data_IF_950345999811
#
_entry.id   IF_950345999811
#
_cell.length_a   1.000
_cell.length_b   1.000
_cell.length_c   1.000
_cell.angle_alpha   90.00
_cell.angle_beta   90.00
_cell.angle_gamma   90.00
#
_symmetry.space_group_name_H-M   'P 1'
#
loop_
_entity.id
_entity.type
_entity.pdbx_description
1 polymer ?
#
# COMPACT_ATOMS: atom_id res chain seq x y z
N UNK A 1 -25.53 -14.91 63.29
CA UNK A 1 -24.26 -14.27 63.11
C UNK A 1 -24.12 -12.89 62.38
N UNK A 2 -24.45 -12.08 63.00
CA UNK A 2 -24.41 -10.50 62.16
C UNK A 2 -23.53 -9.95 61.72
N UNK A 3 -23.26 -9.82 60.25
CA UNK A 3 -22.11 -9.21 59.97
C UNK A 3 -22.42 -7.77 60.09
N UNK A 4 -21.96 -6.88 60.76
CA UNK A 4 -21.85 -5.62 60.98
C UNK A 4 -21.01 -4.69 59.96
N UNK A 5 -21.61 -4.36 58.43
CA UNK A 5 -21.02 -3.48 57.65
C UNK A 5 -20.87 -2.40 58.54
N UNK A 6 -19.45 -1.56 59.00
CA UNK A 6 -19.24 -0.46 59.11
C UNK A 6 -19.89 0.37 57.91
N UNK A 7 -20.91 1.31 58.32
CA UNK A 7 -21.46 2.25 57.16
C UNK A 7 -20.66 3.45 56.99
N UNK A 8 -19.48 3.74 57.78
CA UNK A 8 -18.60 5.11 57.55
C UNK A 8 -17.43 4.72 56.31
N UNK A 9 -17.49 3.32 55.81
CA UNK A 9 -16.46 2.71 55.01
C UNK A 9 -16.84 2.70 53.80
N UNK A 10 -18.27 2.98 53.39
CA UNK A 10 -18.90 3.24 52.02
C UNK A 10 -19.38 4.29 52.05
N UNK A 11 -19.51 5.36 52.41
CA UNK A 11 -19.45 7.16 51.67
C UNK A 11 -18.25 7.59 51.58
N UNK A 12 -17.14 6.87 51.75
CA UNK A 12 -15.79 7.04 51.32
C UNK A 12 -15.25 6.74 50.14
N UNK A 13 -15.54 5.55 49.74
CA UNK A 13 -15.37 5.19 48.45
C UNK A 13 -16.40 5.36 47.04
N UNK A 14 -17.72 6.10 47.21
CA UNK A 14 -18.11 6.70 46.18
C UNK A 14 -17.49 7.44 45.42
N UNK A 15 -17.48 8.82 46.25
CA UNK A 15 -16.20 10.09 46.03
C UNK A 15 -14.84 9.49 45.20
N UNK A 16 -14.46 8.63 45.25
CA UNK A 16 -12.99 8.09 44.95
C UNK A 16 -13.43 7.27 43.24
N UNK A 17 -14.36 6.36 43.50
CA UNK A 17 -15.03 6.24 42.01
C UNK A 17 -15.37 7.25 41.15
N UNK A 18 -15.72 8.01 41.81
CA UNK A 18 -16.41 9.39 40.82
C UNK A 18 -15.32 10.27 40.15
N UNK A 19 -14.21 10.49 41.31
CA UNK A 19 -12.95 11.07 40.71
C UNK A 19 -11.81 10.30 40.05
N UNK A 20 -12.19 8.93 40.03
CA UNK A 20 -11.28 7.48 39.08
C UNK A 20 -12.26 7.81 37.69
N UNK A 21 -13.31 7.95 37.81
CA UNK A 21 -13.75 7.85 36.19
C UNK A 21 -13.93 9.53 35.96
N UNK A 22 -13.76 10.48 36.64
CA UNK A 22 -13.24 11.66 35.64
C UNK A 22 -12.05 11.95 35.26
N UNK A 23 -10.64 11.25 36.18
CA UNK A 23 -9.56 11.58 35.85
C UNK A 23 -9.69 11.13 34.40
N UNK A 24 -9.88 9.28 34.26
CA UNK A 24 -10.09 8.09 33.40
C UNK A 24 -10.67 9.39 31.85
N UNK A 25 -11.69 9.95 32.29
CA UNK A 25 -12.66 10.49 30.63
C UNK A 25 -11.48 12.01 30.34
N UNK A 26 -11.00 12.41 31.42
CA UNK A 26 -9.91 13.42 31.30
C UNK A 26 -8.80 13.25 30.33
N UNK A 27 -7.99 11.68 30.53
CA UNK A 27 -7.30 11.11 30.03
C UNK A 27 -7.71 10.75 28.35
N UNK A 28 -8.80 10.20 28.85
CA UNK A 28 -9.46 9.58 27.40
C UNK A 28 -9.33 11.01 26.30
N UNK A 29 -10.11 12.25 26.46
CA UNK A 29 -10.18 13.12 26.03
C UNK A 29 -8.58 13.55 25.27
N UNK A 30 -7.40 13.91 26.32
CA UNK A 30 -6.37 14.07 25.89
C UNK A 30 -5.66 12.84 24.48
N UNK A 31 -5.47 11.95 24.76
CA UNK A 31 -5.98 10.94 23.80
C UNK A 31 -6.51 11.48 22.28
N UNK A 32 -8.07 11.56 22.71
CA UNK A 32 -8.64 11.16 21.48
C UNK A 32 -8.20 12.96 20.43
N UNK A 33 -7.69 13.80 21.49
CA UNK A 33 -7.19 15.05 20.95
C UNK A 33 -5.71 15.39 20.61
N UNK A 34 -5.24 14.18 21.01
CA UNK A 34 -4.02 14.00 20.27
C UNK A 34 -4.20 13.06 18.95
N UNK A 35 -5.17 12.21 18.77
CA UNK A 35 -5.46 11.47 17.57
C UNK A 35 -5.58 12.53 16.24
N UNK A 36 -6.37 13.55 16.65
CA UNK A 36 -6.73 14.57 15.61
C UNK A 36 -5.36 15.41 15.32
N UNK A 37 -4.72 15.06 15.51
CA UNK A 37 -3.79 15.57 14.63
C UNK A 37 -2.78 14.94 13.70
N UNK A 38 -3.04 13.46 13.21
CA UNK A 38 -2.65 12.49 12.49
C UNK A 38 -3.94 12.82 11.22
N UNK A 39 -3.83 13.43 10.51
CA UNK A 39 -4.82 13.99 9.32
C UNK A 39 -3.68 13.34 8.28
N UNK A 40 -4.14 11.94 7.45
CA UNK A 40 -3.79 11.34 6.36
C UNK A 40 -3.55 12.21 4.93
N UNK A 41 -3.29 13.12 4.37
CA UNK A 41 -3.31 13.81 3.59
C UNK A 41 -2.89 12.94 2.18
N UNK A 42 -3.82 12.94 1.26
CA UNK A 42 -4.07 11.75 0.23
C UNK A 42 -2.75 12.66 -0.74
N UNK A 43 -2.05 12.48 -1.21
CA UNK A 43 -0.74 13.25 -1.90
C UNK A 43 -2.03 12.66 -3.59
N UNK A 44 -2.63 13.73 -4.10
CA UNK A 44 -3.21 13.60 -4.92
C UNK A 44 -2.62 13.78 -6.25
N UNK A 45 -1.43 13.08 -6.57
CA UNK A 45 -0.51 12.97 -7.77
C UNK A 45 -1.07 12.94 -8.97
N UNK A 46 -1.25 14.02 -9.79
CA UNK A 46 -1.50 14.01 -11.38
C UNK A 46 -0.83 12.98 -11.96
N UNK A 47 -1.33 11.93 -12.02
CA UNK A 47 -0.81 10.40 -13.51
C UNK A 47 -1.10 11.39 -14.94
N UNK A 48 -0.02 11.78 -15.48
CA UNK A 48 0.16 12.10 -16.73
C UNK A 48 0.49 11.21 -17.41
N UNK A 49 0.55 9.64 -17.26
CA UNK A 49 0.45 8.67 -18.43
C UNK A 49 -0.89 8.16 -18.95
N UNK A 50 -1.29 8.24 -20.16
CA UNK A 50 -2.07 7.74 -21.03
C UNK A 50 -2.67 7.02 -20.29
N UNK A 51 -4.73 7.08 -20.05
CA UNK A 51 -5.41 6.33 -19.21
C UNK A 51 -5.63 5.51 -20.67
N UNK A 52 -4.89 3.73 -20.36
CA UNK A 52 -5.41 2.83 -21.47
C UNK A 52 -5.81 1.90 -20.78
N UNK A 53 -7.02 0.99 -21.17
CA UNK A 53 -7.63 -0.04 -20.33
C UNK A 53 -6.76 -1.12 -20.33
N UNK A 54 -6.48 -1.69 -18.85
CA UNK A 54 -6.08 -2.91 -18.73
C UNK A 54 -6.77 -4.06 -18.15
N UNK A 55 -6.85 -5.18 -18.38
CA UNK A 55 -7.51 -6.21 -18.02
C UNK A 55 -6.40 -7.38 -18.42
N UNK A 56 -5.70 -7.79 -17.50
CA UNK A 56 -4.79 -8.88 -17.79
C UNK A 56 -4.86 -10.17 -16.49
N UNK A 57 -4.81 -11.12 -17.42
CA UNK A 57 -5.50 -12.09 -16.48
C UNK A 57 -3.98 -13.12 -16.43
N UNK A 58 -3.47 -13.80 -15.50
CA UNK A 58 -2.52 -14.28 -15.18
C UNK A 58 -2.57 -15.59 -14.60
N UNK A 59 -1.89 -16.45 -15.36
CA UNK A 59 -1.92 -18.15 -14.50
C UNK A 59 -1.20 -18.65 -14.19
N UNK A 60 -0.81 -18.61 -12.89
CA UNK A 60 0.36 -18.99 -12.38
C UNK A 60 1.08 -20.35 -12.35
N UNK A 61 0.53 -21.06 -13.25
CA UNK A 61 0.98 -22.77 -13.35
C UNK A 61 1.65 -22.49 -14.75
N UNK A 62 1.72 -21.13 -15.56
CA UNK A 62 2.73 -21.02 -17.20
C UNK A 62 3.87 -21.36 -16.44
N UNK A 63 4.48 -21.67 -17.20
CA UNK A 63 6.17 -21.86 -17.23
C UNK A 63 6.60 -20.41 -16.78
N UNK A 64 6.32 -19.37 -17.64
CA UNK A 64 6.25 -17.64 -18.00
C UNK A 64 6.38 -17.15 -16.54
N UNK A 65 5.38 -17.43 -15.96
CA UNK A 65 4.94 -16.81 -14.52
C UNK A 65 5.27 -17.93 -13.40
N UNK A 66 6.56 -18.75 -13.01
CA UNK A 66 6.66 -19.13 -12.46
C UNK A 66 7.50 -18.86 -10.98
N UNK A 67 8.12 -17.48 -11.39
CA UNK A 67 8.69 -16.84 -10.64
C UNK A 67 7.46 -16.39 -9.31
N UNK A 68 6.48 -15.78 -10.40
CA UNK A 68 5.56 -15.38 -8.96
C UNK A 68 4.15 -16.33 -7.95
N UNK A 69 5.40 -17.42 -8.43
CA UNK A 69 4.69 -18.29 -6.99
C UNK A 69 5.77 -18.32 -5.91
N UNK A 70 7.35 -17.60 -6.12
CA UNK A 70 8.35 -17.38 -5.24
C UNK A 70 8.09 -15.94 -4.26
N UNK A 71 7.94 -15.98 -3.56
CA UNK A 71 8.14 -14.77 -2.71
C UNK A 71 9.42 -13.33 -2.79
N UNK A 72 9.04 -12.28 -3.15
CA UNK A 72 9.64 -11.69 -4.07
C UNK A 72 10.24 -11.53 -5.27
N UNK A 73 9.99 -12.85 -6.43
CA UNK A 73 9.72 -13.20 -7.63
C UNK A 73 8.70 -12.27 -8.32
N UNK A 74 9.77 -12.41 -9.49
CA UNK A 74 8.99 -11.13 -10.23
C UNK A 74 8.92 -11.32 -11.94
N UNK A 75 7.92 -10.80 -12.79
CA UNK A 75 8.00 -10.86 -14.39
C UNK A 75 7.44 -9.96 -15.11
N UNK A 76 7.90 -9.36 -16.43
CA UNK A 76 7.03 -8.69 -17.42
C UNK A 76 5.45 -9.37 -17.81
N UNK A 77 4.43 -8.79 -17.73
CA UNK A 77 3.70 -9.57 -18.82
C UNK A 77 4.09 -9.66 -20.06
N UNK A 78 3.66 -10.59 -20.54
CA UNK A 78 4.47 -11.24 -21.76
C UNK A 78 3.75 -10.48 -23.23
N UNK A 79 2.45 -9.84 -23.46
CA UNK A 79 2.44 -9.15 -24.41
C UNK A 79 2.74 -8.00 -24.63
N UNK A 80 3.85 -7.23 -24.00
CA UNK A 80 4.56 -5.91 -24.25
C UNK A 80 3.42 -5.06 -24.30
N UNK A 81 1.83 -5.16 -24.69
CA UNK A 81 1.07 -3.71 -25.05
C UNK A 81 0.22 -4.31 -23.65
N UNK A 82 0.14 -4.36 -22.88
CA UNK A 82 -0.51 -4.62 -21.86
C UNK A 82 0.11 -3.15 -21.16
N UNK A 83 -1.07 -2.57 -20.83
CA UNK A 83 -0.81 -0.61 -20.25
C UNK A 83 -0.44 -0.02 -21.33
N UNK A 84 0.67 0.81 -21.11
CA UNK A 84 1.26 2.03 -22.08
C UNK A 84 2.98 1.38 -22.53
N UNK A 85 3.74 0.61 -21.86
CA UNK A 85 4.78 -0.05 -21.97
C UNK A 85 5.20 -1.42 -21.44
N UNK A 86 4.12 -1.77 -21.22
CA UNK A 86 4.02 -2.83 -20.15
C UNK A 86 3.83 -3.11 -18.19
N UNK A 87 3.02 -4.33 -18.13
CA UNK A 87 3.26 -4.29 -16.73
C UNK A 87 4.51 -4.94 -16.09
N UNK A 88 4.97 -4.66 -14.44
CA UNK A 88 6.01 -5.07 -13.91
C UNK A 88 5.11 -6.06 -12.74
N UNK A 89 4.77 -6.89 -12.50
CA UNK A 89 4.27 -7.39 -11.24
C UNK A 89 5.66 -8.78 -10.76
N UNK A 90 4.53 -8.04 -9.29
CA UNK A 90 5.86 -8.85 -7.96
C UNK A 90 4.73 -9.24 -7.21
N UNK A 91 5.50 -11.30 -6.70
CA UNK A 91 4.60 -11.40 -5.35
C UNK A 91 5.57 -11.11 -4.55
N UNK A 92 4.52 -10.20 -3.38
CA UNK A 92 5.15 -9.59 -2.31
C UNK A 92 5.63 -10.75 -1.12
N UNK A 93 4.31 -11.82 -1.07
CA UNK A 93 4.64 -12.85 -0.01
C UNK A 93 4.18 -12.04 1.34
N UNK A 94 3.08 -11.06 0.77
CA UNK A 94 2.71 -10.05 2.16
C UNK A 94 1.07 -9.73 1.96
N UNK A 95 0.48 -8.85 1.69
CA UNK A 95 -0.74 -7.58 1.90
C UNK A 95 -0.41 -6.66 1.89
N UNK A 96 -1.13 -6.38 0.61
CA UNK A 96 -1.23 -7.46 -0.87
C UNK A 96 -0.72 -8.22 -1.31
N UNK A 97 -1.10 -9.46 -1.68
CA UNK A 97 -0.15 -10.80 -2.16
C UNK A 97 0.73 -10.46 -3.20
N UNK A 98 0.04 -9.62 -4.12
CA UNK A 98 1.13 -8.99 -5.19
C UNK A 98 0.82 -7.85 -6.12
N UNK A 99 1.62 -6.90 -6.20
CA UNK A 99 1.94 -5.84 -6.87
C UNK A 99 1.92 -5.86 -8.47
N UNK A 100 1.63 -4.36 -8.83
CA UNK A 100 1.76 -4.53 -10.37
C UNK A 100 2.07 -3.11 -11.03
N UNK A 101 2.67 -2.72 -11.34
CA UNK A 101 3.43 -1.33 -11.36
C UNK A 101 3.21 -1.13 -13.41
N UNK A 102 3.26 0.10 -13.77
CA UNK A 102 2.88 0.32 -15.38
C UNK A 102 4.81 0.51 -15.65
N UNK A 103 5.19 0.14 -16.45
CA UNK A 103 6.34 0.23 -17.20
C UNK A 103 6.70 1.42 -17.76
N UNK A 104 6.10 2.23 -18.31
CA UNK A 104 6.17 3.77 -18.70
C UNK A 104 6.45 4.88 -17.62
N UNK A 105 7.56 5.92 -18.27
CA UNK A 105 7.87 6.36 -17.07
C UNK A 105 6.77 7.62 -16.62
N UNK A 106 6.92 7.96 -15.39
CA UNK A 106 5.76 8.62 -14.67
C UNK A 106 6.03 10.15 -15.47
N UNK A 107 7.31 10.65 -15.67
CA UNK A 107 7.75 12.16 -15.33
C UNK A 107 7.86 12.42 -16.96
N UNK A 108 8.49 11.17 -17.95
CA UNK A 108 8.78 11.73 -19.02
C UNK A 108 8.40 10.70 -20.50
N UNK A 109 7.89 10.95 -21.47
CA UNK A 109 8.03 9.73 -22.53
C UNK A 109 9.14 9.38 -22.44
N UNK A 110 9.44 8.27 -22.17
CA UNK A 110 10.78 7.52 -22.31
C UNK A 110 10.27 6.57 -23.80
N UNK A 111 11.48 6.43 -24.73
CA UNK A 111 11.07 5.08 -25.81
C UNK A 111 10.90 3.84 -25.46
N UNK A 112 11.92 3.75 -24.17
CA UNK A 112 12.05 2.31 -23.66
C UNK A 112 11.19 2.36 -21.98
N UNK A 113 10.68 1.37 -21.55
CA UNK A 113 10.27 0.74 -20.64
C UNK A 113 11.49 0.71 -19.71
N UNK A 114 10.65 1.34 -18.33
CA UNK A 114 11.43 1.06 -16.88
C UNK A 114 12.11 -0.16 -16.62
N UNK A 115 13.11 -0.24 -16.38
CA UNK A 115 13.34 -1.53 -16.18
C UNK A 115 13.83 -1.67 -14.41
N UNK A 116 13.58 -3.05 -14.09
CA UNK A 116 13.96 -3.65 -13.36
C UNK A 116 15.18 -4.16 -12.87
N UNK A 117 15.78 -3.80 -11.96
CA UNK A 117 17.58 -4.44 -11.81
C UNK A 117 17.64 -5.90 -10.74
N UNK A 118 16.43 -6.04 -10.17
CA UNK A 118 16.39 -6.38 -9.14
C UNK A 118 16.60 -6.14 -7.53
N UNK A 119 16.75 -4.48 -7.43
CA UNK A 119 16.89 -3.95 -6.30
C UNK A 119 15.29 -3.72 -5.89
N UNK A 120 15.03 -2.78 -4.82
CA UNK A 120 13.64 -1.85 -4.48
C UNK A 120 13.34 -0.69 -5.23
N UNK A 121 14.25 -1.02 -6.97
CA UNK A 121 13.69 0.42 -7.68
C UNK A 121 13.41 0.12 -9.29
N UNK A 122 12.83 0.78 -9.34
CA UNK A 122 12.38 1.09 -11.03
C UNK A 122 13.41 1.86 -11.53
N UNK A 123 14.26 2.16 -12.87
CA UNK A 123 14.65 3.10 -13.31
C UNK A 123 14.40 2.98 -14.98
N UNK A 124 14.39 4.64 -14.95
CA UNK A 124 14.01 5.15 -16.26
C UNK A 124 14.78 5.63 -17.23
N UNK A 125 14.98 4.55 -18.06
CA UNK A 125 15.95 4.87 -19.62
C UNK A 125 16.57 5.91 -19.90
N UNK A 126 15.73 7.25 -20.15
CA UNK A 126 15.85 8.40 -20.54
C UNK A 126 16.33 9.41 -19.47
N UNK A 127 15.84 9.13 -18.03
CA UNK A 127 16.24 10.64 -17.36
C UNK A 127 17.11 9.52 -16.42
N UNK A 128 16.94 8.62 -15.99
CA UNK A 128 17.48 7.63 -14.85
C UNK A 128 16.42 8.31 -13.66
N UNK A 129 15.63 8.82 -13.29
CA UNK A 129 14.56 8.59 -12.57
C UNK A 129 14.15 7.59 -12.13
N UNK A 130 14.15 7.19 -10.43
CA UNK A 130 14.04 5.85 -9.72
C UNK A 130 12.61 6.04 -9.24
N UNK A 131 11.82 4.48 -9.20
CA UNK A 131 10.86 5.07 -8.13
C UNK A 131 10.65 3.97 -7.38
N UNK A 132 9.99 3.36 -6.24
CA UNK A 132 9.91 2.62 -5.48
C UNK A 132 8.89 1.75 -5.84
N UNK A 133 9.41 0.41 -5.73
CA UNK A 133 8.71 -0.95 -6.06
C UNK A 133 7.68 -1.54 -5.09
N UNK A 134 8.18 -0.65 -3.50
CA UNK A 134 7.06 -0.67 -2.89
C UNK A 134 5.60 -0.04 -3.01
N UNK A 135 6.03 1.11 -3.51
CA UNK A 135 4.58 1.73 -3.51
C UNK A 135 4.77 2.99 -4.56
N UNK A 136 5.40 2.75 -5.33
CA UNK A 136 5.87 4.12 -6.99
C UNK A 136 6.37 5.38 -6.26
N UNK A 137 7.15 5.37 -4.97
CA UNK A 137 6.92 6.71 -4.81
C UNK A 137 8.45 7.19 -5.57
N UNK A 138 8.45 8.26 -5.94
CA UNK A 138 9.56 9.09 -6.68
C UNK A 138 10.85 8.98 -5.52
N UNK A 139 11.89 8.46 -5.80
CA UNK A 139 13.28 8.12 -4.86
C UNK A 139 14.42 9.26 -5.96
N UNK A 140 14.04 9.74 -6.75
CA UNK A 140 15.10 11.30 -7.25
C UNK A 140 14.32 12.82 -6.74
N UNK A 141 15.28 13.25 -6.45
CA UNK A 141 15.21 14.72 -6.33
C UNK A 141 14.23 15.62 -6.97
N UNK A 142 13.13 16.40 -6.81
CA UNK A 142 12.53 16.80 -7.63
C UNK A 142 11.82 16.66 -8.38
N UNK A 143 11.73 14.90 -8.74
CA UNK A 143 10.32 14.34 -8.79
C UNK A 143 8.93 13.83 -8.23
N UNK A 144 7.81 14.46 -8.50
CA UNK A 144 6.74 13.98 -7.79
C UNK A 144 5.90 13.09 -7.93
N UNK A 145 5.98 12.52 -9.04
CA UNK A 145 4.86 11.92 -9.75
C UNK A 145 4.92 10.11 -9.39
N UNK A 146 4.15 9.68 -9.13
CA UNK A 146 4.22 8.24 -8.55
C UNK A 146 4.21 7.41 -9.83
N UNK A 147 5.05 5.98 -9.74
CA UNK A 147 4.60 4.76 -10.65
C UNK A 147 3.21 4.59 -10.73
N UNK A 148 2.74 4.47 -11.47
CA UNK A 148 1.05 4.00 -11.56
C UNK A 148 1.16 2.47 -11.38
N UNK A 149 0.38 2.09 -10.35
CA UNK A 149 0.12 0.80 -10.09
C UNK A 149 -1.39 0.45 -10.27
N UNK A 150 -1.10 -0.74 -10.63
CA UNK A 150 -2.49 -1.55 -11.41
C UNK A 150 -2.96 -2.07 -9.90
N UNK A 151 -4.64 -2.50 -10.12
CA UNK A 151 -5.56 -3.14 -8.99
C UNK A 151 -5.26 -4.76 -9.65
N UNK A 152 -4.29 -5.47 -8.29
CA UNK A 152 -4.58 -6.87 -8.61
C UNK A 152 -5.91 -7.77 -8.10
N UNK A 153 -6.44 -8.70 -8.48
CA UNK A 153 -7.46 -9.20 -7.83
C UNK A 153 -6.87 -11.04 -7.89
N UNK A 154 -6.66 -11.21 -7.08
CA UNK A 154 -6.51 -13.15 -6.87
C UNK A 154 -7.90 -13.59 -7.01
N UNK A 155 -8.55 -14.32 -8.48
CA UNK A 155 -9.44 -14.61 -8.79
C UNK A 155 -9.86 -16.17 -8.13
N UNK A 156 -8.85 -16.62 -8.23
CA UNK A 156 -8.13 -17.98 -7.61
C UNK A 156 -6.95 -18.50 -6.83
N UNK A 157 -6.78 -19.29 -6.42
CA UNK A 157 -5.48 -19.78 -6.31
C UNK A 157 -4.12 -20.17 -7.11
N UNK A 158 -4.69 -19.82 -8.06
CA UNK A 158 -3.53 -19.95 -9.42
C UNK A 158 -3.70 -18.80 -10.23
N UNK A 159 -5.18 -18.31 -9.91
CA UNK A 159 -5.37 -17.34 -11.52
C UNK A 159 -5.36 -15.99 -10.59
N UNK A 160 -4.40 -14.60 -11.09
CA UNK A 160 -4.31 -13.27 -10.87
C UNK A 160 -5.24 -12.55 -11.79
N UNK A 161 -5.81 -11.75 -12.19
CA UNK A 161 -5.91 -10.30 -12.72
C UNK A 161 -5.78 -9.02 -12.42
N UNK A 162 -5.66 -8.22 -13.45
CA UNK A 162 -4.85 -7.15 -13.19
C UNK A 162 -5.68 -6.30 -13.60
N UNK A 163 -5.67 -5.16 -13.24
CA UNK A 163 -7.25 -3.73 -14.15
C UNK A 163 -6.23 -2.42 -13.23
N UNK A 164 -6.80 -1.35 -14.10
CA UNK A 164 -7.20 0.09 -13.31
C UNK A 164 -7.82 0.22 -12.38
N UNK A 165 -7.61 1.31 -11.47
CA UNK A 165 -7.80 0.99 -9.74
C UNK A 165 -9.53 1.71 -10.13
#
# INVERSE_FOLDING_TARGET
>A
MRFITNVQNICKLRPLIHKLDSKLMRKLFFICSLISLFSCEKNDTIDLLPNVPVDVTINLNLPEYIDLQIPTGWVYTSSGMDGVKGIWVQYTGGTPAYKAFERACPNNDCNAPMTFDGSLKFKCACDNSEYSVIDGAPQTSGNSQYAREYRVLELNATTINITNY
#
